data_IF_609086477609
#
_entry.id   IF_609086477609
#
_cell.length_a   1.000
_cell.length_b   1.000
_cell.length_c   1.000
_cell.angle_alpha   90.00
_cell.angle_beta   90.00
_cell.angle_gamma   90.00
#
_symmetry.space_group_name_H-M   'P 1'
#
loop_
_entity.id
_entity.type
_entity.pdbx_description
1 polymer ?
#
# COMPACT_ATOMS: atom_id res chain seq x y z
N UNK A 1 11.97 -12.15 0.11
CA UNK A 1 10.86 -11.57 0.16
C UNK A 1 10.05 -12.54 0.64
N UNK A 2 10.01 -13.86 -0.27
CA UNK A 2 9.23 -15.09 0.22
C UNK A 2 9.52 -15.56 1.83
N UNK A 3 10.52 -15.75 2.24
CA UNK A 3 10.46 -15.84 3.69
C UNK A 3 9.79 -14.39 4.80
N UNK A 4 10.24 -13.89 4.34
CA UNK A 4 9.28 -12.37 5.55
C UNK A 4 7.99 -12.46 5.50
N UNK A 5 7.72 -12.92 4.25
CA UNK A 5 5.95 -13.08 3.79
C UNK A 5 5.41 -14.51 4.69
N UNK A 6 6.46 -15.52 4.60
CA UNK A 6 5.77 -16.73 5.37
C UNK A 6 6.34 -16.54 7.00
N UNK A 7 7.05 -16.04 6.97
CA UNK A 7 7.45 -15.50 8.70
C UNK A 7 6.47 -14.48 9.20
N UNK A 8 6.26 -13.64 8.49
CA UNK A 8 4.86 -12.57 8.69
C UNK A 8 3.64 -13.05 9.05
N UNK A 9 3.02 -14.38 8.02
CA UNK A 9 1.89 -14.89 8.22
C UNK A 9 2.11 -15.82 9.43
N UNK A 10 3.12 -16.63 9.60
CA UNK A 10 2.89 -17.58 10.29
C UNK A 10 3.54 -17.24 11.91
N UNK A 11 4.32 -16.43 11.82
CA UNK A 11 4.98 -16.23 13.23
C UNK A 11 4.27 -14.93 14.04
N UNK A 12 3.39 -13.70 13.47
CA UNK A 12 2.88 -12.37 13.70
C UNK A 12 1.67 -12.44 14.00
N UNK A 13 1.13 -12.62 14.74
CA UNK A 13 -0.35 -12.72 15.01
C UNK A 13 -1.05 -11.76 16.39
N UNK A 14 -0.04 -10.80 16.71
CA UNK A 14 -0.18 -9.06 17.57
C UNK A 14 -0.67 -8.45 16.24
N UNK A 15 -2.16 -7.73 16.29
CA UNK A 15 -2.74 -6.91 15.62
C UNK A 15 -1.80 -5.64 15.28
N UNK A 16 -1.17 -5.16 16.52
CA UNK A 16 -0.18 -3.85 16.41
C UNK A 16 0.91 -4.21 15.45
N UNK A 17 1.53 -5.50 16.07
CA UNK A 17 2.94 -5.65 15.19
C UNK A 17 2.24 -5.78 13.75
N UNK A 18 1.07 -6.81 13.68
CA UNK A 18 0.85 -7.12 11.88
C UNK A 18 1.10 -5.66 10.95
N UNK A 19 0.86 -4.29 11.23
CA UNK A 19 0.55 -3.09 10.88
C UNK A 19 2.00 -2.40 10.85
N UNK A 20 2.53 -2.96 11.60
CA UNK A 20 4.34 -2.54 11.85
C UNK A 20 5.27 -3.25 10.77
N UNK A 21 5.16 -4.41 10.86
CA UNK A 21 5.59 -5.67 9.96
C UNK A 21 5.21 -5.53 8.68
N UNK A 22 4.02 -5.48 8.32
CA UNK A 22 3.26 -5.41 6.51
C UNK A 22 4.11 -3.70 6.33
N UNK A 23 4.16 -2.86 7.04
CA UNK A 23 4.60 -1.27 6.44
C UNK A 23 6.06 -1.40 6.33
N UNK A 24 6.68 -2.15 7.44
CA UNK A 24 8.29 -2.29 7.19
C UNK A 24 8.29 -3.11 5.33
N UNK A 25 7.61 -4.30 5.27
CA UNK A 25 7.73 -5.18 4.17
C UNK A 25 7.74 -4.22 3.39
N UNK A 26 6.39 -3.55 2.78
CA UNK A 26 6.18 -2.62 1.63
C UNK A 26 6.60 -1.68 1.63
N UNK A 27 7.34 -0.69 2.48
CA UNK A 27 8.68 0.19 2.52
C UNK A 27 10.19 0.02 2.10
N UNK A 28 10.05 -1.84 2.60
CA UNK A 28 11.46 -2.62 2.02
C UNK A 28 11.22 -2.69 0.65
N UNK A 29 10.08 -3.12 0.35
CA UNK A 29 10.18 -3.75 -1.37
C UNK A 29 9.70 -2.41 -2.16
N UNK A 30 9.27 -1.64 -1.62
CA UNK A 30 8.92 0.04 -2.53
C UNK A 30 11.25 0.50 -2.89
N UNK A 31 11.87 0.33 -2.02
CA UNK A 31 12.79 1.03 -2.02
C UNK A 31 14.07 -0.39 -3.01
N UNK A 32 12.98 -1.75 -3.43
CA UNK A 32 14.40 -2.78 -4.21
C UNK A 32 14.44 -2.26 -5.46
N UNK A 33 15.14 -2.60 -6.23
CA UNK A 33 15.59 -2.59 -7.58
C UNK A 33 15.55 -3.68 -8.72
N UNK A 34 15.61 -4.30 -7.53
CA UNK A 34 16.76 -5.93 -7.99
C UNK A 34 16.00 -6.95 -8.81
N UNK A 35 13.94 -6.54 -8.69
CA UNK A 35 13.69 -7.54 -9.51
C UNK A 35 13.10 -7.08 -10.97
N UNK A 36 12.80 -8.30 -12.12
CA UNK A 36 12.20 -8.46 -13.27
C UNK A 36 10.62 -7.84 -12.72
N UNK A 37 9.92 -7.50 -13.90
CA UNK A 37 8.59 -7.55 -13.69
C UNK A 37 8.22 -8.40 -12.88
N UNK A 38 8.00 -9.69 -14.09
CA UNK A 38 7.65 -10.88 -13.78
C UNK A 38 7.73 -11.62 -11.95
N UNK A 39 8.64 -10.85 -11.38
CA UNK A 39 8.89 -11.22 -9.84
C UNK A 39 8.38 -10.32 -9.28
N UNK A 40 7.88 -8.79 -10.00
CA UNK A 40 7.61 -7.30 -8.94
C UNK A 40 6.57 -7.90 -8.73
N UNK A 41 5.74 -7.73 -9.70
CA UNK A 41 3.87 -7.60 -9.79
C UNK A 41 2.95 -8.79 -8.85
N UNK A 42 3.76 -10.52 -8.70
CA UNK A 42 2.95 -11.17 -8.00
C UNK A 42 3.73 -10.64 -6.52
N UNK A 43 4.84 -9.93 -5.93
CA UNK A 43 5.19 -9.21 -4.40
C UNK A 43 4.15 -7.80 -4.25
N UNK A 44 3.42 -7.37 -5.54
CA UNK A 44 2.73 -6.00 -5.21
C UNK A 44 1.61 -6.29 -5.00
N UNK A 45 0.83 -7.72 -5.15
CA UNK A 45 -0.12 -8.35 -4.98
C UNK A 45 -0.23 -8.75 -4.01
N UNK A 46 0.43 -9.60 -3.77
CA UNK A 46 1.00 -9.79 -2.17
C UNK A 46 1.05 -8.93 -0.73
N UNK A 47 1.96 -7.76 -0.97
CA UNK A 47 2.20 -7.03 -0.19
C UNK A 47 0.30 -6.45 0.12
N UNK A 48 -0.27 -5.97 -1.32
CA UNK A 48 -1.60 -5.44 -0.92
C UNK A 48 -2.63 -6.41 -0.71
N UNK A 49 -2.67 -7.88 -0.78
CA UNK A 49 -3.52 -8.63 -0.33
C UNK A 49 -3.43 -8.61 1.22
N UNK A 50 -2.32 -8.76 1.85
CA UNK A 50 -1.85 -8.53 3.46
C UNK A 50 -2.22 -7.59 4.39
N UNK A 51 -2.14 -6.63 3.10
CA UNK A 51 -2.76 -5.12 3.98
C UNK A 51 -3.76 -5.07 4.39
N UNK A 52 -5.02 -5.53 2.89
CA UNK A 52 -6.44 -6.10 3.37
C UNK A 52 -6.43 -7.07 4.18
N UNK A 53 -5.80 -7.95 4.39
CA UNK A 53 -6.26 -9.22 5.48
C UNK A 53 -6.10 -8.93 7.05
N UNK A 54 -5.38 -7.46 7.25
CA UNK A 54 -5.81 -6.45 8.66
C UNK A 54 -6.52 -6.78 9.20
N UNK A 55 -6.85 -6.77 11.06
CA UNK A 55 -8.06 -7.16 11.64
C UNK A 55 -8.77 -6.24 11.82
N UNK A 56 -8.32 -4.75 12.00
CA UNK A 56 -8.81 -3.37 12.11
C UNK A 56 -8.86 -2.96 11.24
N UNK A 57 -9.70 -2.22 10.64
CA UNK A 57 -10.30 -1.27 10.00
C UNK A 57 -9.44 0.16 9.56
N UNK A 58 -9.18 0.00 10.41
CA UNK A 58 -7.93 1.54 10.73
C UNK A 58 -6.71 1.09 9.86
N UNK A 59 -6.14 -0.12 10.52
CA UNK A 59 -4.89 -0.51 10.14
C UNK A 59 -5.07 -0.89 8.43
N UNK A 60 -6.36 -1.78 8.69
CA UNK A 60 -6.30 -2.10 7.18
C UNK A 60 -6.62 -0.82 5.96
N UNK A 61 -7.23 0.40 6.53
CA UNK A 61 -7.33 1.59 6.00
C UNK A 61 -5.91 2.13 5.04
N UNK A 62 -5.29 2.36 6.42
CA UNK A 62 -3.69 2.77 6.12
C UNK A 62 -2.80 1.85 5.41
N UNK A 63 -2.69 0.28 5.92
CA UNK A 63 -1.98 -0.36 5.16
C UNK A 63 -2.38 -0.69 3.61
N UNK A 64 -3.02 -0.36 2.91
CA UNK A 64 -3.80 -0.61 1.80
C UNK A 64 -3.37 0.93 1.07
N UNK A 65 -3.74 2.06 1.87
CA UNK A 65 -3.28 3.52 1.22
C UNK A 65 -1.42 3.48 0.77
N UNK A 66 -0.68 2.59 1.73
CA UNK A 66 0.56 2.66 1.75
C UNK A 66 1.31 1.92 0.78
N UNK A 67 0.52 0.83 0.31
CA UNK A 67 0.28 -0.22 -0.92
C UNK A 67 0.95 0.59 -2.47
N UNK A 68 -0.32 1.84 -2.84
CA UNK A 68 0.02 3.16 -3.38
C UNK A 68 1.12 2.86 -4.25
N UNK A 69 1.74 3.33 -3.07
CA UNK A 69 3.71 3.65 -3.44
C UNK A 69 3.97 2.62 -4.49
N UNK A 70 3.83 1.15 -4.23
CA UNK A 70 4.39 0.37 -4.84
C UNK A 70 3.92 0.46 -6.52
N UNK A 71 3.24 0.94 -6.87
CA UNK A 71 2.35 1.06 -8.17
C UNK A 71 2.73 2.43 -8.42
N UNK A 72 3.56 3.64 -8.05
CA UNK A 72 3.82 4.69 -7.59
C UNK A 72 5.19 4.53 -8.24
N UNK A 73 5.80 5.03 -7.54
CA UNK A 73 7.71 4.85 -7.28
C UNK A 73 8.50 3.71 -6.94
N UNK A 74 7.83 2.21 -6.84
CA UNK A 74 8.24 1.38 -6.65
C UNK A 74 9.04 1.16 -8.30
N UNK A 75 9.95 0.15 -8.71
CA UNK A 75 11.06 -0.09 -9.58
C UNK A 75 11.16 -1.39 -9.82
N UNK A 76 10.86 -1.95 -10.98
CA UNK A 76 12.04 -3.19 -11.47
C UNK A 76 12.42 -3.25 -12.08
N UNK A 77 13.66 -3.73 -12.17
CA UNK A 77 15.12 -3.98 -13.87
C UNK A 77 14.60 -3.34 -15.04
N UNK A 78 13.07 -3.93 -15.51
CA UNK A 78 12.45 -3.32 -16.01
C UNK A 78 11.97 -2.51 -16.76
N UNK A 79 12.53 -1.59 -17.44
CA UNK A 79 12.14 0.14 -17.56
C UNK A 79 13.49 0.61 -17.44
N UNK A 80 15.00 0.10 -17.79
CA UNK A 80 16.10 0.58 -16.77
C UNK A 80 16.27 1.19 -15.67
N UNK A 81 15.32 0.77 -14.47
CA UNK A 81 15.21 0.96 -13.16
C UNK A 81 14.02 2.30 -13.15
N UNK A 82 13.13 2.96 -13.99
CA UNK A 82 12.57 4.28 -13.91
C UNK A 82 11.44 3.26 -13.15
N UNK A 83 10.65 4.00 -12.05
CA UNK A 83 9.15 3.93 -11.39
C UNK A 83 8.63 3.24 -12.38
N UNK A 84 7.48 2.92 -11.82
CA UNK A 84 6.60 1.95 -12.52
C UNK A 84 5.09 3.03 -12.86
N UNK A 85 4.99 4.08 -12.48
CA UNK A 85 3.98 4.92 -12.70
C UNK A 85 2.58 4.56 -12.78
N UNK A 86 2.28 3.52 -12.57
CA UNK A 86 0.98 3.19 -12.65
C UNK A 86 -0.14 3.93 -12.24
N UNK A 87 -0.79 5.17 -12.05
CA UNK A 87 -1.66 6.14 -12.05
C UNK A 87 -3.16 5.24 -11.77
N UNK A 88 -3.43 4.16 -12.40
CA UNK A 88 -4.70 3.50 -11.94
C UNK A 88 -5.10 2.39 -11.13
N UNK A 89 -3.45 1.64 -10.85
CA UNK A 89 -3.58 0.95 -9.81
C UNK A 89 -3.19 1.95 -8.37
N UNK A 90 -2.73 2.86 -8.42
CA UNK A 90 -2.21 3.98 -7.48
C UNK A 90 -4.21 4.05 -6.46
N UNK A 91 -5.17 4.68 -7.78
CA UNK A 91 -6.39 4.58 -7.88
C UNK A 91 -6.95 3.93 -7.16
N UNK A 92 -7.15 2.58 -7.97
CA UNK A 92 -7.41 1.32 -6.62
C UNK A 92 -7.29 1.20 -5.27
N UNK A 93 -5.78 1.21 -5.13
CA UNK A 93 -5.67 1.21 -3.73
C UNK A 93 -6.33 2.30 -2.87
N UNK A 94 -6.06 3.59 -3.04
CA UNK A 94 -6.81 4.66 -2.96
C UNK A 94 -8.60 4.82 -2.88
N UNK A 95 -9.20 4.49 -3.56
CA UNK A 95 -10.85 3.79 -3.67
C UNK A 95 -10.60 2.91 -2.83
N UNK A 96 -10.10 1.59 -2.75
CA UNK A 96 -9.98 0.65 -1.64
C UNK A 96 -9.87 0.66 -0.19
N UNK A 97 -9.03 1.93 -0.17
CA UNK A 97 -8.65 2.59 1.12
C UNK A 97 -9.91 3.32 2.10
N UNK A 98 -10.96 4.01 0.80
CA UNK A 98 -11.57 4.73 0.96
C UNK A 98 -12.87 4.70 1.39
N UNK A 99 -13.09 3.03 0.71
CA UNK A 99 -14.63 2.27 1.15
C UNK A 99 -13.89 1.60 2.57
N UNK A 100 -12.72 1.03 3.05
CA UNK A 100 -12.50 0.95 4.21
C UNK A 100 -12.93 1.74 5.43
N UNK A 101 -12.52 3.15 5.50
CA UNK A 101 -12.67 3.90 5.98
C UNK A 101 -14.02 4.39 6.36
N UNK A 102 -15.00 4.37 5.39
CA UNK A 102 -16.61 4.53 5.07
C UNK A 102 -17.23 3.28 6.25
N UNK A 103 -16.21 2.05 6.49
CA UNK A 103 -16.17 1.19 7.31
C UNK A 103 -15.81 1.38 8.80
N UNK A 104 -15.49 2.17 9.55
CA UNK A 104 -14.73 2.48 10.73
C UNK A 104 -16.13 3.10 11.07
N UNK A 105 -16.30 2.51 12.38
CA UNK A 105 -17.48 3.40 12.88
C UNK A 105 -17.75 4.04 13.99
N UNK A 106 -16.37 4.34 14.36
CA UNK A 106 -15.66 5.73 15.40
C UNK A 106 -15.85 6.62 14.49
N UNK A 107 -16.71 7.47 14.44
CA UNK A 107 -16.53 8.92 14.09
C UNK A 107 -15.52 9.97 13.63
N UNK A 108 -14.87 9.76 15.08
CA UNK A 108 -13.55 10.30 14.85
C UNK A 108 -12.38 9.90 14.39
N UNK A 109 -11.92 8.82 14.36
CA UNK A 109 -11.39 8.21 13.36
C UNK A 109 -11.52 7.88 12.20
N UNK A 110 -12.78 7.80 11.90
CA UNK A 110 -13.31 8.09 10.21
C UNK A 110 -12.65 9.19 9.77
N UNK A 111 -12.97 10.29 10.49
CA UNK A 111 -12.76 11.60 9.90
C UNK A 111 -10.98 11.45 9.45
N UNK A 112 -10.21 11.13 10.98
CA UNK A 112 -9.13 11.43 10.67
C UNK A 112 -8.44 10.80 9.15
N UNK A 113 -9.19 9.19 9.12
CA UNK A 113 -8.61 8.32 7.84
C UNK A 113 -8.91 8.88 7.02
N UNK A 114 -10.22 9.71 6.78
CA UNK A 114 -10.34 10.30 5.36
C UNK A 114 -9.31 11.83 5.29
N UNK A 115 -8.97 12.22 6.23
CA UNK A 115 -7.80 12.97 6.23
C UNK A 115 -6.51 12.71 5.84
N UNK A 116 -6.02 11.38 6.45
CA UNK A 116 -5.14 10.52 5.89
C UNK A 116 -5.21 10.28 4.45
N UNK A 117 -5.84 9.65 4.31
CA UNK A 117 -6.36 9.94 2.63
C UNK A 117 -6.37 10.67 1.53
N UNK A 118 -6.65 11.38 2.06
CA UNK A 118 -6.25 13.19 1.28
C UNK A 118 -5.31 13.81 1.03
N UNK A 119 -4.33 13.75 2.07
CA UNK A 119 -2.96 14.03 1.97
C UNK A 119 -2.37 13.08 0.92
N UNK A 120 -3.06 11.92 1.09
CA UNK A 120 -2.37 10.76 0.54
C UNK A 120 -2.13 10.80 -1.55
N UNK A 121 -3.70 11.30 -1.76
CA UNK A 121 -4.27 11.94 -3.08
C UNK A 121 -2.96 13.21 -3.65
N UNK A 122 -2.92 13.87 -2.42
CA UNK A 122 -2.74 15.24 -2.38
C UNK A 122 -0.77 15.09 -2.95
N UNK A 123 -0.43 14.40 -2.16
CA UNK A 123 1.17 13.13 -2.34
C UNK A 123 1.46 12.69 -3.67
N UNK A 124 0.07 12.50 -4.64
CA UNK A 124 -0.01 11.65 -5.50
C UNK A 124 0.22 12.70 -6.75
N UNK A 125 -0.92 13.31 -6.49
CA UNK A 125 -1.15 14.40 -7.44
C UNK A 125 0.43 15.40 -7.61
N UNK A 126 1.10 15.77 -6.76
CA UNK A 126 2.14 16.89 -6.50
C UNK A 126 3.01 15.93 -7.33
N UNK A 127 3.25 14.83 -7.39
CA UNK A 127 4.36 13.94 -8.16
C UNK A 127 3.47 13.11 -9.48
N UNK A 128 2.38 13.97 -9.85
CA UNK A 128 2.20 14.51 -11.62
C UNK A 128 1.68 13.28 -12.07
N UNK A 129 0.29 12.41 -10.84
CA UNK A 129 0.01 11.44 -11.18
C UNK A 129 -1.62 12.25 -11.61
N UNK A 130 -1.87 12.19 -13.33
CA UNK A 130 -2.75 12.71 -13.41
C UNK A 130 -3.85 12.01 -13.49
N UNK A 131 -3.73 10.40 -12.57
CA UNK A 131 -5.69 9.89 -12.70
C UNK A 131 -5.83 10.37 -11.28
N UNK A 132 -5.12 11.24 -10.55
CA UNK A 132 -5.67 12.11 -9.22
C UNK A 132 -6.18 13.36 -10.07
N UNK A 133 -7.51 13.27 -10.26
CA UNK A 133 -8.19 14.47 -10.78
C UNK A 133 -9.03 15.06 -9.60
N UNK A 134 -9.39 16.42 -9.86
CA UNK A 134 -10.09 17.36 -9.44
C UNK A 134 -11.90 16.88 -9.60
#
# INVERSE_FOLDING_TARGET
MSQAFSLYEDEISDSKAQLAAITLIIGTFERMRCFSEENHEPLRTQCALAASKLLKKPDQCRAVSICAHLFWSGRSTEKNGEEIRDGKRVMECLKKALKIANQCMDPSLQVQLFIEILNRYVCFYERENDAVRH
#
